data_IF_983712627315
#
_entry.id   IF_983712627315
#
_cell.length_a   1.000
_cell.length_b   1.000
_cell.length_c   1.000
_cell.angle_alpha   90.00
_cell.angle_beta   90.00
_cell.angle_gamma   90.00
#
_symmetry.space_group_name_H-M   'P 1'
#
loop_
_entity.id
_entity.type
_entity.pdbx_description
1 polymer ?
#
# COMPACT_ATOMS: atom_id res chain seq x y z
N UNK A 1 1.08 -14.70 -4.12
CA UNK A 1 1.52 -13.44 -4.78
C UNK A 1 0.92 -12.52 -4.45
N UNK A 2 2.19 -11.13 -3.93
CA UNK A 2 1.60 -10.09 -3.30
C UNK A 2 2.20 -8.42 -4.27
N UNK A 3 1.98 -9.11 -5.46
CA UNK A 3 2.79 -7.95 -6.37
C UNK A 3 2.19 -6.63 -6.34
N UNK A 4 0.61 -6.23 -5.44
CA UNK A 4 0.15 -5.27 -5.62
C UNK A 4 0.67 -4.70 -4.57
N UNK A 5 1.06 -5.41 -3.38
CA UNK A 5 1.99 -4.85 -2.30
C UNK A 5 3.25 -4.02 -2.22
N UNK A 6 3.87 -4.56 -3.42
CA UNK A 6 5.15 -4.15 -3.84
C UNK A 6 4.94 -2.45 -4.82
N UNK A 7 3.82 -2.68 -5.36
CA UNK A 7 3.25 -1.38 -6.16
C UNK A 7 3.23 -0.56 -5.08
N UNK A 8 2.54 -0.03 -3.66
CA UNK A 8 2.51 0.47 -2.95
C UNK A 8 3.35 0.83 -1.89
N UNK A 9 4.31 0.28 -2.26
CA UNK A 9 5.72 0.62 -0.64
C UNK A 9 5.97 1.73 -0.70
N UNK A 10 6.04 2.45 0.85
CA UNK A 10 6.52 4.07 1.21
C UNK A 10 7.19 4.86 -0.16
N UNK A 11 8.41 3.63 -0.01
CA UNK A 11 9.32 4.77 -0.73
C UNK A 11 9.27 4.01 -2.89
N UNK A 12 8.99 5.04 -3.31
CA UNK A 12 9.40 4.81 -4.73
C UNK A 12 10.21 4.20 -5.07
N UNK A 13 11.20 3.93 -4.89
CA UNK A 13 12.30 3.44 -5.09
C UNK A 13 12.39 2.21 -5.16
N UNK A 14 11.19 1.58 -4.10
CA UNK A 14 11.07 0.05 -4.17
C UNK A 14 9.88 -0.53 -4.73
N UNK A 15 9.34 0.42 -5.59
CA UNK A 15 8.23 0.04 -6.21
C UNK A 15 8.79 -0.65 -7.78
N UNK A 16 8.61 -1.87 -8.09
CA UNK A 16 8.52 -2.52 -9.66
C UNK A 16 8.21 -1.29 -10.62
N UNK A 17 8.88 -1.26 -11.62
CA UNK A 17 8.54 -0.49 -12.81
C UNK A 17 7.57 -1.26 -13.58
N UNK A 18 6.81 -0.83 -14.39
CA UNK A 18 5.62 -1.39 -15.42
C UNK A 18 6.53 -2.50 -16.31
N UNK A 19 7.76 -2.72 -16.84
CA UNK A 19 8.09 -3.72 -17.14
C UNK A 19 8.28 -4.74 -16.67
N UNK A 20 9.12 -4.66 -14.81
CA UNK A 20 9.15 -5.55 -13.88
C UNK A 20 7.64 -6.34 -13.11
N UNK A 21 6.48 -5.36 -13.67
CA UNK A 21 5.05 -5.89 -13.14
C UNK A 21 4.68 -6.95 -14.11
N UNK A 22 5.04 -6.92 -15.19
CA UNK A 22 4.78 -7.71 -16.27
C UNK A 22 5.29 -8.46 -16.50
N UNK A 23 6.81 -8.45 -16.14
CA UNK A 23 7.56 -9.97 -16.41
C UNK A 23 6.92 -10.89 -14.47
N UNK A 24 6.51 -10.57 -13.61
CA UNK A 24 6.17 -10.80 -12.24
C UNK A 24 4.77 -11.09 -12.84
N UNK A 25 4.07 -10.82 -13.61
CA UNK A 25 2.95 -11.36 -13.98
C UNK A 25 2.83 -12.70 -14.75
N UNK A 26 3.83 -12.37 -15.82
CA UNK A 26 4.07 -13.40 -16.83
C UNK A 26 4.65 -14.69 -16.38
N UNK A 27 4.99 -14.54 -15.21
CA UNK A 27 5.91 -15.85 -14.10
C UNK A 27 5.13 -16.36 -13.85
N UNK A 28 4.89 -17.89 -13.57
CA UNK A 28 4.36 -18.68 -12.71
C UNK A 28 4.62 -18.87 -11.31
N UNK A 29 6.09 -19.17 -11.84
CA UNK A 29 7.15 -19.45 -10.64
C UNK A 29 8.21 -18.63 -9.93
N UNK A 30 7.99 -17.06 -10.21
CA UNK A 30 8.86 -16.29 -9.80
C UNK A 30 8.91 -16.11 -7.94
N UNK A 31 9.89 -16.19 -7.94
CA UNK A 31 10.33 -15.78 -5.99
C UNK A 31 10.05 -14.31 -5.87
N UNK A 32 9.00 -14.09 -5.25
CA UNK A 32 8.77 -12.40 -5.46
C UNK A 32 9.43 -11.60 -4.21
N UNK A 33 9.92 -10.74 -4.26
CA UNK A 33 11.10 -10.02 -2.38
C UNK A 33 9.65 -9.62 -1.82
N UNK A 34 10.33 -9.98 -0.84
CA UNK A 34 9.11 -9.64 0.40
C UNK A 34 8.20 -8.04 0.53
N UNK A 35 6.95 -7.85 0.45
CA UNK A 35 6.77 -6.45 0.53
C UNK A 35 7.15 -5.98 2.17
N UNK A 36 7.96 -4.52 2.21
CA UNK A 36 8.09 -3.78 2.93
C UNK A 36 6.46 -3.05 3.55
N UNK A 37 6.60 -2.56 4.57
CA UNK A 37 5.08 -1.24 4.76
C UNK A 37 4.88 -0.45 3.78
N UNK A 38 3.98 -0.58 3.37
CA UNK A 38 3.09 -0.05 2.54
C UNK A 38 2.73 1.33 2.92
N UNK A 39 3.04 2.59 2.05
CA UNK A 39 2.70 4.15 2.07
C UNK A 39 1.57 4.54 3.22
N UNK A 40 0.51 3.21 3.13
CA UNK A 40 -0.70 3.61 3.92
C UNK A 40 -0.73 2.62 4.81
N UNK A 41 -0.50 2.11 5.75
CA UNK A 41 -0.49 1.53 6.72
C UNK A 41 -1.19 2.38 8.40
N UNK A 42 -2.35 1.32 8.70
CA UNK A 42 -2.92 1.49 9.85
C UNK A 42 -1.95 2.03 11.25
N UNK A 43 -0.74 1.81 11.10
CA UNK A 43 0.24 1.83 12.15
C UNK A 43 0.98 3.21 11.66
N UNK A 44 0.76 3.75 10.94
CA UNK A 44 0.87 5.46 10.16
C UNK A 44 -0.31 6.11 10.76
N UNK A 45 -1.37 5.82 10.18
CA UNK A 45 -2.56 6.39 10.48
C UNK A 45 -2.74 6.79 12.35
N UNK A 46 -2.20 5.69 13.06
CA UNK A 46 -2.77 5.94 14.43
C UNK A 46 -1.39 6.77 14.82
N UNK A 47 -0.55 6.74 14.16
CA UNK A 47 1.19 7.35 15.46
C UNK A 47 0.48 9.08 14.32
N UNK A 48 0.02 9.41 13.41
CA UNK A 48 -0.23 11.18 13.41
C UNK A 48 -1.29 11.26 14.59
N UNK A 49 -0.78 12.40 15.47
CA UNK A 49 -1.80 12.49 16.60
C UNK A 49 -3.01 12.88 16.44
N UNK A 50 -3.98 12.55 17.20
CA UNK A 50 -5.86 13.01 17.69
C UNK A 50 -6.12 14.55 17.47
N UNK A 51 -4.93 15.14 17.16
CA UNK A 51 -5.07 16.31 18.05
C UNK A 51 -4.85 17.89 16.60
N UNK A 52 -4.41 16.63 15.44
CA UNK A 52 -4.47 17.99 14.03
C UNK A 52 -5.31 17.75 13.79
N UNK A 53 -6.26 18.41 13.79
CA UNK A 53 -7.52 19.18 12.73
C UNK A 53 -6.50 20.07 11.39
N UNK A 54 -5.84 18.95 10.73
CA UNK A 54 -5.83 19.29 9.61
C UNK A 54 -7.11 18.88 8.59
N UNK A 55 -7.63 20.01 7.95
CA UNK A 55 -8.00 20.10 6.92
C UNK A 55 -7.54 19.19 5.74
N UNK A 56 -7.72 17.95 5.44
CA UNK A 56 -7.27 17.26 4.47
C UNK A 56 -8.02 17.79 3.34
N UNK A 57 -7.26 18.42 2.50
CA UNK A 57 -7.89 18.67 0.90
C UNK A 57 -7.29 17.71 0.31
N UNK A 58 -7.19 15.94 0.64
CA UNK A 58 -7.10 15.14 0.02
C UNK A 58 -7.87 13.96 0.82
N UNK A 59 -7.94 13.24 -0.87
CA UNK A 59 -8.69 12.34 -0.59
C UNK A 59 -9.12 11.12 0.62
N UNK A 60 -10.05 11.67 1.64
CA UNK A 60 -10.19 11.37 3.21
C UNK A 60 -10.38 9.90 3.15
N UNK A 61 -9.82 9.07 3.91
CA UNK A 61 -10.06 7.63 3.71
C UNK A 61 -11.14 7.49 4.79
N UNK A 62 -12.02 6.84 4.33
CA UNK A 62 -13.35 6.24 4.54
C UNK A 62 -13.45 4.59 4.93
N UNK A 63 -12.95 4.35 6.27
CA UNK A 63 -12.91 3.60 6.96
C UNK A 63 -14.54 3.18 7.02
N UNK A 64 -15.41 2.21 6.13
CA UNK A 64 -16.20 1.59 6.23
C UNK A 64 -16.29 0.34 7.01
N UNK A 65 -16.52 0.43 8.18
CA UNK A 65 -17.25 -0.85 8.99
C UNK A 65 -17.97 -1.62 7.60
N UNK A 66 -17.10 -2.62 7.85
CA UNK A 66 -17.91 -3.97 7.10
C UNK A 66 -18.67 -4.85 8.12
N UNK A 67 -20.29 -4.46 8.17
CA UNK A 67 -20.84 -5.77 8.98
C UNK A 67 -21.10 -6.14 8.43
N UNK A 68 -21.30 -7.86 8.65
CA UNK A 68 -21.83 -8.99 7.69
C UNK A 68 -23.45 -8.59 7.71
N UNK A 69 -23.59 -8.85 6.71
CA UNK A 69 -25.23 -9.30 6.46
C UNK A 69 -24.87 -10.55 6.92
#
# INVERSE_FOLDING_TARGET
MHIGLLCVQENPEHRPTMSAVMLLLGSESMVLPQPKQPAFSLSRVLRLDPSTKTNPSGNEIIFSDILPR
#
